data_IF_613312451566
#
_entry.id   IF_613312451566
#
_cell.length_a   1.000
_cell.length_b   1.000
_cell.length_c   1.000
_cell.angle_alpha   90.00
_cell.angle_beta   90.00
_cell.angle_gamma   90.00
#
_symmetry.space_group_name_H-M   'P 1'
#
loop_
_entity.id
_entity.type
_entity.pdbx_description
1 polymer ?
#
# COMPACT_ATOMS: atom_id res chain seq x y z
N UNK A 1 -7.42 21.70 21.27
CA UNK A 1 -7.39 20.43 20.48
C UNK A 1 -6.83 20.35 19.23
N UNK A 2 -5.54 19.96 18.98
CA UNK A 2 -4.92 19.78 17.35
C UNK A 2 -5.35 18.87 16.58
N UNK A 3 -6.17 18.70 15.93
CA UNK A 3 -6.21 17.43 14.48
C UNK A 3 -6.10 17.90 13.25
N UNK A 4 -4.67 18.08 13.26
CA UNK A 4 -3.96 18.41 11.61
C UNK A 4 -2.52 17.75 11.55
N UNK A 5 -2.24 16.79 12.08
CA UNK A 5 -0.66 16.44 11.62
C UNK A 5 -0.91 14.90 11.46
N UNK A 6 -1.33 14.26 11.02
CA UNK A 6 -1.56 12.69 10.81
C UNK A 6 -1.71 12.48 9.22
N UNK A 7 -1.69 13.19 8.64
CA UNK A 7 -1.62 12.93 6.60
C UNK A 7 -0.68 12.86 6.27
N UNK A 8 0.88 13.41 7.34
CA UNK A 8 2.47 13.28 6.32
C UNK A 8 2.67 11.74 6.80
N UNK A 9 2.63 11.46 7.85
CA UNK A 9 2.78 10.48 8.12
C UNK A 9 2.64 9.29 7.51
N UNK A 10 1.27 9.23 6.87
CA UNK A 10 0.44 8.25 6.23
C UNK A 10 0.60 8.49 4.75
N UNK A 11 0.85 9.63 4.28
CA UNK A 11 1.15 9.64 3.03
C UNK A 11 2.80 9.00 2.58
N UNK A 12 3.71 9.61 3.81
CA UNK A 12 4.96 8.37 3.75
C UNK A 12 5.27 7.32 3.69
N UNK A 13 3.96 6.55 4.80
CA UNK A 13 4.20 5.06 4.91
C UNK A 13 3.47 4.62 3.65
N UNK A 14 2.46 5.16 3.35
CA UNK A 14 1.82 4.92 2.11
C UNK A 14 2.79 4.47 0.69
N UNK A 15 3.76 5.84 0.89
CA UNK A 15 4.81 5.83 0.25
C UNK A 15 6.13 4.66 -0.27
N UNK A 16 5.62 4.21 1.06
CA UNK A 16 7.16 3.24 1.65
C UNK A 16 6.07 1.87 0.82
N UNK A 17 5.37 1.86 1.35
CA UNK A 17 4.69 0.71 1.02
C UNK A 17 4.57 0.91 -0.79
N UNK A 18 4.35 1.32 -1.47
CA UNK A 18 4.22 1.95 -2.94
C UNK A 18 5.34 1.83 -3.42
N UNK A 19 7.04 1.60 -2.70
CA UNK A 19 7.92 1.32 -3.37
C UNK A 19 8.03 -0.02 -3.13
N UNK A 20 8.16 -0.66 -1.98
CA UNK A 20 8.30 -2.30 -1.84
C UNK A 20 7.69 -2.88 -2.56
N UNK A 21 6.22 -2.38 -2.89
CA UNK A 21 5.41 -3.30 -4.25
C UNK A 21 5.96 -2.91 -5.28
N UNK A 22 6.21 -1.80 -5.76
CA UNK A 22 6.18 -2.20 -6.91
C UNK A 22 7.97 -2.07 -7.50
N UNK A 23 9.15 -1.84 -6.83
CA UNK A 23 10.33 -2.26 -7.26
C UNK A 23 10.92 -3.11 -6.58
N UNK A 24 10.40 -3.87 -5.57
CA UNK A 24 10.65 -5.55 -5.28
C UNK A 24 10.10 -6.49 -5.97
N UNK A 25 9.19 -6.08 -6.44
CA UNK A 25 7.68 -7.08 -6.30
C UNK A 25 7.21 -8.21 -5.73
N UNK A 26 7.67 -7.44 -3.97
CA UNK A 26 6.61 -7.90 -3.02
C UNK A 26 5.22 -7.89 -3.03
N UNK A 27 5.03 -9.16 -2.73
CA UNK A 27 3.13 -8.78 -2.58
C UNK A 27 2.91 -8.35 -1.19
N UNK A 28 1.76 -7.93 -1.04
CA UNK A 28 1.17 -7.32 -0.28
C UNK A 28 1.44 -7.76 1.03
N UNK A 29 1.18 -9.54 1.24
CA UNK A 29 1.65 -9.51 2.06
C UNK A 29 3.00 -9.40 2.73
N UNK A 30 4.04 -9.68 2.06
CA UNK A 30 5.39 -9.45 2.10
C UNK A 30 5.11 -7.96 2.51
N UNK A 31 4.94 -6.94 2.02
CA UNK A 31 4.95 -5.27 2.51
C UNK A 31 4.20 -5.77 3.77
N UNK A 32 3.29 -6.10 3.99
CA UNK A 32 3.04 -5.74 5.28
C UNK A 32 3.68 -6.60 6.57
N UNK A 33 4.23 -7.71 6.11
CA UNK A 33 4.79 -8.59 6.97
C UNK A 33 6.35 -7.48 7.39
N UNK A 34 7.06 -6.94 6.08
CA UNK A 34 8.23 -5.81 6.60
C UNK A 34 8.02 -5.16 7.36
N UNK A 35 6.84 -4.30 7.24
CA UNK A 35 6.30 -2.75 7.75
C UNK A 35 5.85 -3.81 9.23
N UNK A 36 5.32 -4.63 9.55
CA UNK A 36 4.29 -5.38 10.71
C UNK A 36 3.29 -4.66 10.58
N UNK A 37 2.39 -4.40 9.30
CA UNK A 37 1.16 -3.89 9.64
C UNK A 37 0.01 -5.40 8.68
N UNK A 38 -1.11 -4.76 9.52
CA UNK A 38 -2.17 -6.08 8.58
C UNK A 38 -1.94 -5.91 7.04
N UNK A 39 -2.36 -6.75 6.54
CA UNK A 39 -2.59 -7.11 4.98
C UNK A 39 -3.43 -6.05 4.82
N UNK A 40 -4.80 -5.97 5.04
CA UNK A 40 -6.03 -5.00 4.70
C UNK A 40 -5.46 -3.79 5.25
N UNK A 41 -4.85 -3.14 5.95
CA UNK A 41 -3.84 -1.61 6.27
C UNK A 41 -3.56 -1.26 4.99
N UNK A 42 -2.31 -2.03 4.98
CA UNK A 42 -1.61 -1.82 3.50
C UNK A 42 -2.59 -1.93 1.89
N UNK A 43 -3.38 -3.07 1.84
CA UNK A 43 -4.12 -2.72 0.52
C UNK A 43 -4.33 -1.16 0.96
N UNK A 44 -5.43 -1.05 1.86
CA UNK A 44 -6.19 0.27 1.76
C UNK A 44 -5.07 1.54 1.48
N UNK A 45 -4.27 1.38 2.11
CA UNK A 45 -2.81 2.50 1.89
C UNK A 45 -2.48 2.43 0.62
N UNK A 46 -2.37 1.40 -0.38
CA UNK A 46 -1.71 1.32 -1.38
C UNK A 46 -2.65 2.32 -2.25
N UNK A 47 -3.99 1.52 -2.55
CA UNK A 47 -5.44 1.66 -3.57
C UNK A 47 -5.52 3.45 -3.09
N UNK A 48 -6.01 3.52 -1.65
CA UNK A 48 -6.72 4.90 -1.21
C UNK A 48 -5.60 5.88 -0.84
N UNK A 49 -4.38 5.90 -0.72
CA UNK A 49 -3.58 7.00 -0.38
C UNK A 49 -2.18 7.20 -1.77
N UNK A 50 -1.86 5.66 -2.36
CA UNK A 50 -0.70 5.76 -2.91
C UNK A 50 -1.50 5.83 -4.13
N UNK A 51 -2.40 5.29 -4.44
CA UNK A 51 -3.18 5.26 -5.67
C UNK A 51 -2.74 4.31 -6.85
N UNK A 52 -1.97 2.97 -6.36
CA UNK A 52 -1.37 1.78 -6.76
C UNK A 52 -2.19 0.88 -7.30
N UNK A 53 -2.31 0.58 -8.45
CA UNK A 53 -3.04 -0.47 -9.18
C UNK A 53 -2.50 -2.24 -8.78
N UNK A 54 -3.15 -2.38 -8.05
CA UNK A 54 -3.04 -3.84 -7.72
C UNK A 54 -2.96 -4.89 -8.75
N UNK A 55 -1.41 -5.65 -8.46
CA UNK A 55 -1.50 -6.68 -9.73
C UNK A 55 -1.91 -8.46 -8.71
N UNK A 56 -2.06 -8.91 -10.04
CA UNK A 56 -2.90 -10.46 -9.47
C UNK A 56 -1.33 -11.36 -9.69
N UNK A 57 -1.68 -12.52 -8.92
CA UNK A 57 -0.33 -13.22 -8.71
C UNK A 57 0.48 -13.07 -10.09
N UNK A 58 0.36 -13.15 -11.19
CA UNK A 58 0.61 -13.39 -12.35
C UNK A 58 1.44 -12.22 -12.59
N UNK A 59 1.11 -11.26 -11.97
CA UNK A 59 1.74 -9.62 -11.64
C UNK A 59 1.31 -9.26 -12.85
N UNK A 60 -0.37 -9.13 -13.27
CA UNK A 60 -0.92 -8.53 -14.27
C UNK A 60 -1.90 -7.40 -12.93
N UNK A 61 -2.16 -6.06 -13.94
CA UNK A 61 -2.92 -4.93 -13.70
C UNK A 61 -4.29 -5.78 -12.97
N UNK A 62 -4.74 -6.13 -11.63
CA UNK A 62 -6.19 -6.65 -11.15
C UNK A 62 -7.21 -5.02 -11.82
N UNK A 63 -8.11 -5.30 -12.86
CA UNK A 63 -9.12 -4.17 -13.02
C UNK A 63 -10.23 -4.65 -11.43
N UNK A 64 -9.85 -3.39 -10.81
CA UNK A 64 -11.09 -3.01 -9.18
C UNK A 64 -12.52 -3.79 -10.32
N UNK A 65 -12.61 -5.36 -9.78
CA UNK A 65 -14.20 -5.68 -10.27
C UNK A 65 -14.90 -4.38 -9.63
N UNK A 66 -15.57 -3.90 -11.03
CA UNK A 66 -16.90 -2.78 -11.40
C UNK A 66 -18.18 -3.44 -10.25
#
# INVERSE_FOLDING_TARGET
MSTSNRLPETEALAQDCATLYQQRRYSIRAVAAELGYSFSYVRELLVDVAGVELRDHAGRPRKAAA
#
